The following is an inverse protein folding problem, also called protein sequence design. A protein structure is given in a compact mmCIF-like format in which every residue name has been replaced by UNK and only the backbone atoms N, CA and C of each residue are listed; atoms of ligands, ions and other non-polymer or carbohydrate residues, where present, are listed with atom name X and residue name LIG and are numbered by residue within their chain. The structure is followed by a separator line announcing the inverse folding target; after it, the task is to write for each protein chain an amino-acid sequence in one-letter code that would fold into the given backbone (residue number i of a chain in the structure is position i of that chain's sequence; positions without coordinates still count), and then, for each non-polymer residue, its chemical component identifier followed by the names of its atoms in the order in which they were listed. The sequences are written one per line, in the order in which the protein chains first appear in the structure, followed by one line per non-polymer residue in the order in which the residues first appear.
data_IF_771121142743
#
_entry.id   IF_771121142743
#
_cell.length_a   1.000
_cell.length_b   1.000
_cell.length_c   1.000
_cell.angle_alpha   90.00
_cell.angle_beta   90.00
_cell.angle_gamma   90.00
#
_symmetry.space_group_name_H-M   'P 1'
#
loop_
_entity.id
_entity.type
_entity.pdbx_description
1 polymer ?
#
# COMPACT_ATOMS: atom_id res chain seq x y z
N UNK A 1 -22.96 -3.20 -2.13
CA UNK A 1 -22.48 -3.09 -3.51
C UNK A 1 -22.34 -1.34 -3.08
N UNK A 2 -20.84 -0.88 -3.29
CA UNK A 2 -20.25 0.15 -3.34
C UNK A 2 -19.88 0.83 -4.78
N UNK A 3 -20.85 1.89 -5.07
CA UNK A 3 -20.20 2.11 -6.89
C UNK A 3 -19.46 3.44 -5.94
N UNK A 4 -18.18 3.72 -6.49
CA UNK A 4 -17.26 4.81 -6.03
C UNK A 4 -17.68 5.59 -7.11
N UNK A 5 -17.92 6.37 -7.36
CA UNK A 5 -18.10 7.85 -8.41
C UNK A 5 -16.82 8.30 -8.81
N UNK A 6 -15.84 7.86 -10.18
CA UNK A 6 -14.62 7.62 -9.95
C UNK A 6 -14.59 8.62 -11.39
N UNK A 7 -13.48 9.93 -11.57
CA UNK A 7 -13.38 10.53 -12.18
C UNK A 7 -12.71 9.94 -13.36
N UNK A 8 -12.09 9.17 -13.23
CA UNK A 8 -10.66 8.74 -14.51
C UNK A 8 -10.70 7.02 -14.35
N UNK A 9 -10.95 6.28 -15.22
CA UNK A 9 -10.56 4.86 -15.76
C UNK A 9 -9.32 4.55 -15.69
N UNK A 10 -8.23 5.56 -15.51
CA UNK A 10 -7.09 4.84 -15.66
C UNK A 10 -6.24 4.22 -14.61
N UNK A 11 -6.92 4.52 -13.47
CA UNK A 11 -6.06 4.08 -12.33
C UNK A 11 -7.43 3.32 -11.10
N UNK A 12 -7.24 1.87 -11.23
CA UNK A 12 -8.34 1.48 -10.51
C UNK A 12 -7.89 1.38 -9.26
N UNK A 13 -8.79 1.95 -8.51
CA UNK A 13 -8.30 1.75 -6.66
C UNK A 13 -8.34 0.52 -6.22
N UNK A 14 -7.24 -0.21 -6.52
CA UNK A 14 -7.60 -1.57 -5.59
C UNK A 14 -7.04 -1.46 -4.25
N UNK A 15 -7.93 -1.30 -3.30
CA UNK A 15 -7.01 -1.74 -2.12
C UNK A 15 -6.37 -3.36 -1.99
N UNK A 16 -4.75 -2.65 -1.76
CA UNK A 16 -4.19 -3.74 -1.70
C UNK A 16 -4.61 -4.68 -0.31
N UNK A 17 -4.14 -6.18 -0.30
CA UNK A 17 -4.57 -6.73 1.22
C UNK A 17 -3.61 -6.12 1.92
N UNK A 18 -3.75 -6.43 3.33
CA UNK A 18 -2.99 -6.03 4.63
C UNK A 18 -1.82 -6.50 4.11
N UNK A 19 -0.77 -5.74 4.50
CA UNK A 19 0.81 -6.06 4.32
C UNK A 19 1.47 -5.88 6.00
N UNK A 20 1.95 -7.20 6.12
CA UNK A 20 2.65 -6.87 7.38
C UNK A 20 4.01 -5.79 7.22
N UNK A 21 3.98 -5.13 8.16
CA UNK A 21 5.10 -4.64 9.06
C UNK A 21 6.21 -5.17 9.49
N UNK A 22 7.63 -5.71 8.15
CA UNK A 22 8.85 -6.24 9.24
C UNK A 22 9.88 -5.96 9.57
N UNK A 23 9.85 -4.00 9.39
CA UNK A 23 10.81 -2.97 10.59
C UNK A 23 10.25 -1.46 10.58
N UNK A 24 10.42 -0.84 11.34
CA UNK A 24 10.17 0.23 11.27
C UNK A 24 11.84 1.07 11.09
N UNK A 25 11.70 1.93 9.83
CA UNK A 25 13.06 2.36 9.24
C UNK A 25 13.06 3.64 10.12
N UNK A 26 12.20 4.59 9.81
CA UNK A 26 12.17 5.61 10.90
C UNK A 26 11.08 5.85 11.54
N UNK A 27 10.92 7.11 11.93
CA UNK A 27 9.26 7.75 12.71
C UNK A 27 8.23 7.32 11.65
N UNK A 28 8.60 7.75 10.80
CA UNK A 28 7.13 7.80 9.39
C UNK A 28 7.48 6.92 8.13
N UNK A 29 9.09 6.01 8.31
CA UNK A 29 9.16 4.72 7.22
C UNK A 29 8.83 3.55 7.96
N UNK A 30 8.13 2.46 6.98
CA UNK A 30 8.19 1.26 7.70
C UNK A 30 8.51 0.39 6.26
N UNK A 31 9.09 -0.76 6.26
CA UNK A 31 9.96 -1.69 5.97
C UNK A 31 8.32 -2.87 6.35
N UNK A 32 7.34 -2.99 4.21
CA UNK A 32 6.55 -3.86 4.86
C UNK A 32 7.09 -5.30 3.85
N UNK A 33 6.39 -6.16 4.62
CA UNK A 33 6.24 -7.89 3.56
C UNK A 33 5.74 -7.73 2.19
N UNK A 34 6.23 -7.51 1.22
CA UNK A 34 5.73 -7.08 -0.09
C UNK A 34 5.71 -9.23 -1.32
N UNK A 35 4.54 -8.95 -1.17
CA UNK A 35 4.82 -10.58 -1.90
C UNK A 35 5.88 -10.22 -3.43
N UNK A 36 6.74 -11.34 -3.77
CA UNK A 36 8.06 -11.35 -4.75
C UNK A 36 7.03 -11.31 -6.39
N UNK A 37 5.58 -11.71 -6.33
CA UNK A 37 5.25 -11.12 -7.26
C UNK A 37 4.76 -9.71 -7.50
N UNK A 38 4.95 -8.68 -6.85
CA UNK A 38 4.54 -7.50 -6.90
C UNK A 38 5.99 -6.53 -7.72
N UNK A 39 5.98 -5.85 -8.55
CA UNK A 39 6.94 -5.16 -9.69
C UNK A 39 7.62 -3.92 -8.81
N UNK A 40 7.22 -4.13 -7.96
CA UNK A 40 7.82 -2.71 -6.71
C UNK A 40 8.98 -3.32 -6.33
N UNK A 41 9.92 -2.95 -6.48
CA UNK A 41 11.40 -2.51 -6.48
C UNK A 41 11.60 -2.24 -4.89
N UNK A 42 10.68 -1.31 -4.40
CA UNK A 42 10.73 -0.46 -2.89
C UNK A 42 10.07 -1.20 -2.02
N UNK A 43 10.29 -1.63 -0.99
CA UNK A 43 9.26 -2.14 0.15
C UNK A 43 9.44 -1.34 1.36
N UNK A 44 9.37 -0.26 1.19
CA UNK A 44 9.53 1.32 2.28
C UNK A 44 8.46 2.20 2.01
N UNK A 45 7.65 2.44 2.52
CA UNK A 45 6.59 3.32 2.28
C UNK A 45 6.85 4.25 3.87
N UNK A 46 5.84 5.37 3.29
CA UNK A 46 5.87 6.36 4.25
C UNK A 46 3.77 6.07 5.06
N UNK A 47 4.09 6.68 6.45
CA UNK A 47 2.72 6.12 7.59
C UNK A 47 1.84 6.33 6.69
N UNK A 48 1.63 7.79 6.25
CA UNK A 48 0.37 8.29 5.58
C UNK A 48 -0.34 7.88 4.35
N UNK A 49 0.62 6.90 3.83
CA UNK A 49 0.31 5.90 2.39
C UNK A 49 -0.40 4.36 3.40
N UNK A 50 -0.81 4.74 4.67
CA UNK A 50 -0.69 2.82 5.17
C UNK A 50 -1.70 3.21 5.83
N UNK A 51 -3.35 2.83 5.63
CA UNK A 51 -4.32 2.43 6.30
C UNK A 51 -4.49 1.61 7.31
N UNK A 52 -5.09 1.83 8.58
CA UNK A 52 -4.92 0.54 9.58
C UNK A 52 -5.75 -0.55 9.31
N UNK A 53 -5.64 -2.02 9.05
CA UNK A 53 -6.70 -2.94 8.21
C UNK A 53 -7.45 -2.87 9.33
#
# INVERSE_FOLDING_TARGET
NIRINKLSNKLNFRKLKPFRILKKISKVNYKLDLPNNMQLKIAVFYILLLEKA
#
